data_IF_595042046142
#
_entry.id   IF_595042046142
#
_cell.length_a   1.000
_cell.length_b   1.000
_cell.length_c   1.000
_cell.angle_alpha   90.00
_cell.angle_beta   90.00
_cell.angle_gamma   90.00
#
_symmetry.space_group_name_H-M   'P 1'
#
loop_
_entity.id
_entity.type
_entity.pdbx_description
1 polymer ?
#
# COMPACT_ATOMS: atom_id res chain seq x y z
N UNK A 1 4.04 4.85 15.37
CA UNK A 1 5.28 5.87 15.48
C UNK A 1 5.05 6.20 17.19
N UNK A 2 4.07 6.66 17.23
CA UNK A 2 3.77 7.24 18.69
C UNK A 2 3.66 6.10 19.86
N UNK A 3 4.64 6.31 20.65
CA UNK A 3 5.15 5.09 21.77
C UNK A 3 4.09 5.61 23.01
N UNK A 4 3.33 4.85 23.75
CA UNK A 4 3.11 5.19 24.89
C UNK A 4 3.92 6.26 25.89
N UNK A 5 3.34 7.09 26.42
CA UNK A 5 4.27 8.12 27.50
C UNK A 5 4.49 9.39 26.76
N UNK A 6 4.25 9.14 24.89
CA UNK A 6 5.22 10.51 24.49
C UNK A 6 3.99 11.49 24.67
N UNK A 7 4.15 12.39 24.06
CA UNK A 7 3.84 13.65 23.68
C UNK A 7 3.27 13.24 22.12
N UNK A 8 1.50 13.91 21.67
CA UNK A 8 1.44 14.23 20.32
C UNK A 8 1.30 15.45 20.39
N UNK A 9 1.47 16.28 19.22
CA UNK A 9 0.90 17.72 18.47
C UNK A 9 0.57 16.93 17.11
N UNK A 10 -0.97 17.75 17.32
CA UNK A 10 -1.73 17.45 15.15
C UNK A 10 -1.50 18.92 14.79
N UNK A 11 -0.79 19.67 13.97
CA UNK A 11 -0.23 20.25 13.03
C UNK A 11 -1.04 20.75 11.84
N UNK A 12 -2.15 21.77 12.16
CA UNK A 12 -3.21 21.70 11.20
C UNK A 12 -4.30 20.74 11.23
N UNK A 13 -4.64 20.95 13.01
CA UNK A 13 -5.48 19.40 12.92
C UNK A 13 -7.43 19.74 12.35
N UNK A 14 -7.32 20.73 11.61
CA UNK A 14 -8.75 21.07 11.75
C UNK A 14 -9.50 20.84 12.90
N UNK A 15 -10.61 20.45 12.70
CA UNK A 15 -11.80 20.12 13.74
C UNK A 15 -10.81 19.67 15.10
N UNK A 16 -10.23 18.90 14.91
CA UNK A 16 -9.44 18.15 16.01
C UNK A 16 -9.78 17.16 16.60
N UNK A 17 -10.63 15.88 15.43
CA UNK A 17 -10.88 14.94 15.71
C UNK A 17 -9.74 13.99 16.31
N UNK A 18 -8.84 13.99 15.38
CA UNK A 18 -7.67 13.18 16.02
C UNK A 18 -7.27 13.46 17.26
N UNK A 19 -6.82 14.65 17.90
CA UNK A 19 -6.40 15.00 19.40
C UNK A 19 -7.47 14.54 20.07
N UNK A 20 -8.91 14.93 19.95
CA UNK A 20 -10.11 14.28 20.80
C UNK A 20 -9.55 12.81 21.06
N UNK A 21 -9.64 11.90 19.72
CA UNK A 21 -9.48 10.33 19.72
C UNK A 21 -8.31 9.92 20.46
N UNK A 22 -7.08 10.70 20.29
CA UNK A 22 -5.70 10.20 21.05
C UNK A 22 -6.62 10.81 22.35
N UNK A 23 -6.59 11.60 22.78
CA UNK A 23 -6.66 11.88 23.82
C UNK A 23 -7.62 11.02 25.25
N UNK A 24 -8.55 10.37 24.53
CA UNK A 24 -9.51 9.45 24.73
C UNK A 24 -8.97 8.15 24.80
N UNK A 25 -8.09 7.70 24.56
CA UNK A 25 -6.85 6.43 24.33
C UNK A 25 -5.45 7.03 25.61
N UNK A 26 -5.94 7.94 26.25
CA UNK A 26 -4.95 8.30 27.09
C UNK A 26 -3.65 9.16 27.02
N UNK A 27 -3.35 9.32 25.64
CA UNK A 27 -2.33 9.80 25.30
C UNK A 27 -2.17 11.68 25.60
N UNK A 28 -1.04 12.19 25.56
CA UNK A 28 -0.94 13.41 25.94
C UNK A 28 -0.72 13.84 24.49
N UNK A 29 -2.30 14.29 24.13
CA UNK A 29 -2.10 14.99 22.60
C UNK A 29 -2.52 16.39 22.29
N UNK A 30 -2.11 17.15 21.68
CA UNK A 30 -2.21 18.99 21.34
C UNK A 30 -2.62 18.54 20.00
N UNK A 31 -3.48 20.17 19.39
CA UNK A 31 -3.09 20.82 18.19
C UNK A 31 -3.42 21.94 17.94
N UNK A 32 -3.39 22.71 16.76
CA UNK A 32 -3.43 23.81 16.15
C UNK A 32 -4.16 23.72 14.66
N UNK A 33 -4.50 25.04 14.40
CA UNK A 33 -4.81 24.55 12.84
C UNK A 33 -5.67 26.34 13.15
N UNK A 34 -5.22 27.07 11.93
CA UNK A 34 -5.04 28.63 11.42
C UNK A 34 -6.71 28.79 11.48
N UNK A 35 -7.26 28.04 11.31
CA UNK A 35 -8.71 28.54 10.71
C UNK A 35 -9.90 27.82 11.80
N UNK A 36 -9.62 26.71 12.63
CA UNK A 36 -10.41 26.17 13.67
C UNK A 36 -9.41 26.48 15.07
N UNK A 37 -8.69 26.69 14.77
CA UNK A 37 -8.06 26.53 16.57
C UNK A 37 -6.92 27.95 16.37
N UNK A 38 -7.22 28.71 16.08
CA UNK A 38 -6.17 29.85 15.99
C UNK A 38 -5.27 30.19 16.74
N UNK A 39 -6.31 30.20 18.56
CA UNK A 39 -5.76 30.31 19.61
C UNK A 39 -4.91 29.67 20.41
N UNK A 40 -4.97 28.35 19.85
CA UNK A 40 -4.14 27.39 20.20
C UNK A 40 -2.32 27.54 19.93
N UNK A 41 -1.67 27.17 21.06
CA UNK A 41 0.00 27.45 20.96
C UNK A 41 0.36 26.42 20.06
N UNK A 42 1.16 26.64 19.30
CA UNK A 42 2.53 25.67 18.50
C UNK A 42 3.27 25.60 19.58
N UNK A 43 3.31 23.94 20.14
CA UNK A 43 4.01 23.16 21.03
C UNK A 43 4.90 22.15 20.26
N UNK A 44 6.41 21.79 21.10
CA UNK A 44 7.18 20.95 20.97
C UNK A 44 6.00 18.92 21.45
N UNK A 45 6.39 18.26 20.63
CA UNK A 45 5.99 17.04 21.35
C UNK A 45 7.15 16.19 20.20
N UNK A 46 6.80 14.92 21.19
CA UNK A 46 7.91 13.86 21.06
C UNK A 46 7.28 13.77 19.48
N UNK A 47 6.13 13.53 19.01
CA UNK A 47 5.85 12.67 17.86
C UNK A 47 4.84 14.12 17.07
N UNK A 48 5.26 14.81 15.97
CA UNK A 48 3.90 15.66 15.42
C UNK A 48 3.24 15.23 14.29
N UNK A 49 2.44 15.86 14.00
CA UNK A 49 1.52 15.46 12.81
C UNK A 49 1.39 16.45 11.91
N UNK A 50 1.94 16.22 10.67
CA UNK A 50 1.42 17.08 9.71
C UNK A 50 0.58 16.63 8.23
N UNK A 51 -1.03 16.09 8.82
CA UNK A 51 -1.82 15.31 8.25
C UNK A 51 -2.59 16.18 7.31
N UNK A 52 -2.49 15.82 5.91
CA UNK A 52 -3.05 16.36 4.84
C UNK A 52 -2.92 18.55 4.62
N UNK A 53 -2.16 18.80 5.55
CA UNK A 53 -2.31 20.37 5.33
C UNK A 53 -1.33 20.60 4.18
N UNK A 54 -0.66 20.16 3.75
CA UNK A 54 -0.14 20.14 2.29
C UNK A 54 -0.84 20.27 0.93
N UNK A 55 -2.06 19.40 1.73
CA UNK A 55 -2.74 19.33 0.56
C UNK A 55 -3.49 20.59 -0.21
N UNK A 56 -3.93 21.56 1.25
CA UNK A 56 -4.67 22.78 0.98
C UNK A 56 -4.16 24.01 1.06
N UNK A 57 -2.73 23.98 1.13
CA UNK A 57 -1.81 25.32 0.71
C UNK A 57 -1.68 25.55 -0.71
N UNK A 58 -2.27 26.72 -1.16
CA UNK A 58 -1.46 27.02 -2.80
C UNK A 58 -0.58 27.32 -3.18
N UNK A 59 0.32 27.65 -2.40
CA UNK A 59 1.53 28.34 -2.41
C UNK A 59 3.09 27.07 -2.08
N UNK A 60 3.69 26.97 -2.87
CA UNK A 60 4.57 25.73 -3.20
C UNK A 60 5.65 26.32 -1.15
N UNK A 61 5.85 27.64 -1.32
CA UNK A 61 6.43 28.10 -0.37
C UNK A 61 6.08 28.56 0.97
N UNK A 62 4.46 28.73 1.50
CA UNK A 62 4.19 28.59 2.23
C UNK A 62 4.06 26.91 2.46
N UNK A 63 3.73 26.40 1.27
CA UNK A 63 4.15 24.50 1.94
C UNK A 63 5.13 24.66 2.74
N UNK A 64 6.92 24.34 2.12
CA UNK A 64 7.36 24.61 2.47
C UNK A 64 7.90 25.29 4.05
N UNK A 65 7.59 26.53 4.42
CA UNK A 65 7.34 26.58 5.67
C UNK A 65 6.31 26.40 7.11
N UNK A 66 5.48 25.64 6.54
CA UNK A 66 4.50 25.01 7.10
C UNK A 66 5.41 23.28 7.53
N UNK A 67 5.24 22.82 6.27
CA UNK A 67 6.74 21.47 6.70
C UNK A 67 8.10 21.42 7.78
N UNK A 68 8.83 22.98 7.47
CA UNK A 68 9.59 23.06 8.34
C UNK A 68 9.06 23.40 9.77
N UNK A 69 8.48 24.25 9.92
CA UNK A 69 7.68 24.46 11.42
C UNK A 69 7.00 23.35 12.38
N UNK A 70 6.27 22.62 11.43
CA UNK A 70 5.57 21.51 12.15
C UNK A 70 7.51 20.46 12.61
N UNK A 71 8.08 20.24 11.58
CA UNK A 71 9.35 19.76 11.96
C UNK A 71 10.17 20.20 13.32
N UNK A 72 10.55 21.56 12.97
CA UNK A 72 10.88 22.44 14.14
C UNK A 72 10.35 21.80 15.84
N UNK A 73 9.23 21.86 15.18
CA UNK A 73 8.17 21.38 16.68
C UNK A 73 8.53 19.67 16.78
N UNK A 74 8.82 19.29 16.39
CA UNK A 74 8.84 17.16 16.29
C UNK A 74 10.26 17.08 17.07
N UNK A 75 10.21 16.46 18.00
CA UNK A 75 11.27 16.07 19.21
C UNK A 75 11.84 14.69 19.03
N UNK A 76 11.00 13.77 18.26
CA UNK A 76 11.38 12.48 17.68
C UNK A 76 11.26 12.27 16.40
N UNK A 77 9.77 12.52 15.92
CA UNK A 77 9.36 12.02 14.89
C UNK A 77 8.35 12.93 14.21
N UNK A 78 7.90 13.43 12.52
CA UNK A 78 7.23 14.07 12.45
C UNK A 78 6.44 12.62 11.44
N UNK A 79 5.50 12.84 11.18
CA UNK A 79 4.23 11.93 10.57
C UNK A 79 4.08 13.38 9.42
N UNK A 80 4.13 13.22 8.01
CA UNK A 80 3.65 13.92 7.25
C UNK A 80 2.55 13.13 6.35
N UNK A 81 1.35 13.30 5.77
CA UNK A 81 0.79 12.61 4.99
C UNK A 81 -0.05 13.77 3.91
N UNK A 82 -0.20 12.91 2.90
CA UNK A 82 -0.36 13.93 1.60
C UNK A 82 -1.65 13.05 0.76
N UNK A 83 -2.61 12.89 0.22
CA UNK A 83 -3.77 12.86 -0.90
C UNK A 83 -2.72 12.15 -2.04
N UNK A 84 -2.99 11.59 -3.02
CA UNK A 84 -2.56 11.01 -3.69
C UNK A 84 -3.05 11.24 -5.27
N UNK A 85 -2.11 11.43 -6.29
CA UNK A 85 -2.70 11.36 -7.48
C UNK A 85 -3.68 10.64 -8.11
N UNK A 86 -4.12 9.60 -7.83
CA UNK A 86 -5.15 8.17 -7.71
C UNK A 86 -6.18 8.61 -6.67
N UNK A 87 -6.29 9.38 -6.07
CA UNK A 87 -7.16 10.20 -5.44
C UNK A 87 -8.03 11.31 -6.13
N UNK A 88 -7.34 12.00 -6.87
CA UNK A 88 -7.52 12.78 -7.79
C UNK A 88 -8.95 13.09 -8.71
N UNK A 89 -9.33 11.57 -9.31
CA UNK A 89 -10.12 11.08 -9.84
C UNK A 89 -11.62 11.16 -9.37
N UNK A 90 -11.69 11.34 -7.84
CA UNK A 90 -12.77 11.50 -7.32
C UNK A 90 -13.46 13.17 -7.34
N UNK A 91 -12.84 13.82 -7.90
CA UNK A 91 -12.71 15.56 -8.00
C UNK A 91 -13.14 15.49 -9.48
N UNK A 92 -14.34 15.72 -8.73
CA UNK A 92 -15.67 15.73 -10.80
C UNK A 92 -15.33 17.01 -11.35
N UNK A 93 -15.48 17.94 -10.82
CA UNK A 93 -15.44 19.26 -10.95
C UNK A 93 -14.49 20.46 -10.72
N UNK A 94 -13.33 19.93 -10.42
CA UNK A 94 -12.19 20.69 -10.10
C UNK A 94 -11.34 21.68 -11.22
N UNK A 95 -11.14 23.17 -11.05
CA UNK A 95 -10.86 23.57 -12.01
C UNK A 95 -9.11 24.01 -11.85
N UNK A 96 -8.17 23.34 -12.48
CA UNK A 96 -6.68 23.85 -12.50
C UNK A 96 -5.76 25.14 -12.08
N UNK A 97 -5.50 25.32 -10.57
CA UNK A 97 -4.78 26.48 -10.47
C UNK A 97 -3.85 26.03 -9.69
N UNK A 98 -1.98 26.50 -9.78
CA UNK A 98 -1.42 26.31 -9.93
C UNK A 98 -0.94 24.57 -10.18
N UNK A 99 -0.36 24.03 -9.05
CA UNK A 99 0.15 22.65 -9.09
C UNK A 99 -0.82 21.96 -8.74
N UNK A 100 -2.13 22.35 -8.44
CA UNK A 100 -3.54 21.79 -7.63
C UNK A 100 -4.56 22.03 -8.26
N UNK A 101 -5.84 21.71 -7.93
CA UNK A 101 -6.91 21.75 -8.08
C UNK A 101 -7.90 22.56 -7.61
N UNK A 102 -8.64 23.74 -7.75
CA UNK A 102 -9.76 24.22 -6.79
C UNK A 102 -11.10 23.44 -6.87
N UNK A 103 -11.41 22.98 -6.25
CA UNK A 103 -13.01 21.92 -6.07
C UNK A 103 -14.17 22.59 -5.89
N UNK A 104 -14.96 22.75 -6.80
CA UNK A 104 -16.74 23.18 -6.72
C UNK A 104 -16.91 23.80 -5.03
N UNK A 105 -16.21 23.38 -4.18
CA UNK A 105 -16.48 24.23 -2.92
C UNK A 105 -15.72 24.99 -2.42
N UNK A 106 -14.74 25.68 -3.18
CA UNK A 106 -13.70 26.38 -3.15
C UNK A 106 -12.47 26.49 -2.48
N UNK A 107 -12.22 24.72 -1.98
CA UNK A 107 -10.89 25.06 -1.34
C UNK A 107 -9.81 24.45 -2.40
N UNK A 108 -8.66 24.87 -2.71
CA UNK A 108 -7.47 24.77 -3.13
C UNK A 108 -6.61 22.72 -2.35
N UNK A 109 -6.55 21.94 -3.55
CA UNK A 109 -6.13 20.48 -3.47
C UNK A 109 -4.79 20.00 -4.38
N UNK A 110 -3.67 20.24 -4.21
CA UNK A 110 -2.65 19.72 -4.32
C UNK A 110 -2.37 18.16 -4.34
N UNK A 111 -2.56 17.57 -5.16
CA UNK A 111 -2.13 16.30 -5.33
C UNK A 111 -0.66 15.70 -5.35
N UNK A 112 -0.21 14.74 -4.50
CA UNK A 112 1.38 13.78 -5.05
C UNK A 112 1.33 12.56 -5.55
N UNK A 113 2.13 12.45 -6.06
CA UNK A 113 3.08 10.96 -6.42
C UNK A 113 3.83 10.74 -4.85
N UNK A 114 3.54 9.07 -5.22
CA UNK A 114 4.68 8.97 -3.86
C UNK A 114 5.69 9.57 -3.74
N UNK A 115 6.36 9.73 -5.06
CA UNK A 115 7.81 10.02 -5.27
C UNK A 115 8.00 11.55 -5.04
N UNK A 116 6.83 12.15 -5.57
CA UNK A 116 7.19 13.82 -5.45
C UNK A 116 7.05 14.01 -3.77
N UNK A 117 5.58 13.43 -3.31
CA UNK A 117 5.76 13.63 -1.89
C UNK A 117 7.13 13.21 -0.81
N UNK A 118 7.44 12.57 -1.35
CA UNK A 118 9.15 11.74 -0.62
C UNK A 118 10.46 13.06 -1.19
N UNK A 119 10.29 13.39 -2.35
CA UNK A 119 11.30 14.00 -3.12
C UNK A 119 11.21 15.74 -2.44
N UNK A 120 9.78 16.17 -2.22
CA UNK A 120 9.32 17.38 -1.54
C UNK A 120 9.83 17.48 0.14
N UNK A 121 9.49 16.30 0.35
CA UNK A 121 9.93 16.25 2.13
C UNK A 121 11.50 15.85 2.13
N UNK A 122 11.74 15.17 2.16
CA UNK A 122 13.70 15.03 1.49
C UNK A 122 14.28 16.10 1.51
N UNK A 123 13.86 16.97 0.20
CA UNK A 123 14.83 18.27 -0.25
C UNK A 123 14.32 19.52 0.51
N UNK A 124 13.42 19.58 1.31
CA UNK A 124 12.76 20.50 2.42
C UNK A 124 13.23 20.76 3.45
N UNK A 125 13.41 19.13 4.17
CA UNK A 125 13.70 18.94 5.55
C UNK A 125 15.69 18.63 5.46
N UNK A 126 16.02 18.23 4.35
CA UNK A 126 17.51 17.72 4.50
C UNK A 126 17.82 16.47 4.85
N UNK A 127 16.90 15.48 5.41
CA UNK A 127 16.24 14.53 5.93
C UNK A 127 15.71 13.12 4.83
N UNK A 128 16.24 12.07 5.05
CA UNK A 128 15.83 11.19 4.91
C UNK A 128 14.46 10.17 5.05
N UNK A 129 13.26 10.77 4.45
CA UNK A 129 12.03 10.12 5.20
C UNK A 129 11.82 8.61 4.68
N UNK A 130 11.22 7.95 5.17
CA UNK A 130 10.70 6.24 5.63
C UNK A 130 9.24 6.35 5.29
N UNK A 131 8.83 5.98 4.09
CA UNK A 131 7.63 5.51 3.36
C UNK A 131 7.09 4.51 5.18
N UNK A 132 5.71 5.10 5.20
CA UNK A 132 5.08 4.12 5.99
C UNK A 132 3.77 3.77 5.57
N UNK A 133 3.30 4.14 4.95
CA UNK A 133 2.30 3.71 4.03
C UNK A 133 1.63 4.67 2.49
N UNK A 134 1.10 4.15 1.60
CA UNK A 134 0.87 5.26 0.25
C UNK A 134 0.81 6.54 0.74
N UNK A 135 0.96 7.34 0.74
CA UNK A 135 1.12 8.95 0.90
C UNK A 135 1.34 9.25 2.21
N UNK A 136 2.08 8.50 3.12
CA UNK A 136 2.23 8.79 4.49
C UNK A 136 3.85 8.38 4.54
N UNK A 137 4.78 9.20 5.32
CA UNK A 137 6.15 9.20 5.40
C UNK A 137 6.20 9.34 6.99
N UNK A 138 7.16 9.49 7.39
CA UNK A 138 7.15 9.12 8.93
C UNK A 138 9.35 9.52 8.55
N UNK A 139 9.49 10.74 9.33
CA UNK A 139 11.05 11.62 9.03
C UNK A 139 11.30 11.36 11.25
N UNK A 140 12.43 10.82 11.08
CA UNK A 140 13.02 10.91 12.33
C UNK A 140 13.98 12.00 12.64
N UNK A 141 14.33 12.15 14.14
CA UNK A 141 15.24 12.97 14.25
C UNK A 141 17.07 12.26 14.15
N UNK A 142 16.96 11.35 15.11
CA UNK A 142 17.51 10.77 15.46
C UNK A 142 17.81 9.21 14.16
N UNK A 143 18.90 9.01 13.55
CA UNK A 143 18.92 7.36 13.13
C UNK A 143 18.52 6.30 13.90
N UNK A 144 19.05 6.09 15.15
CA UNK A 144 18.74 5.20 15.73
C UNK A 144 17.11 5.13 16.02
N UNK A 145 16.36 6.08 15.62
CA UNK A 145 15.08 5.74 16.24
C UNK A 145 14.15 5.70 14.54
N UNK A 146 15.02 6.22 13.50
CA UNK A 146 14.87 5.89 12.10
C UNK A 146 14.95 3.86 12.20
N UNK A 147 16.29 3.23 12.00
CA UNK A 147 16.37 1.96 12.29
C UNK A 147 15.73 1.32 12.88
N UNK A 148 15.31 1.32 14.35
CA UNK A 148 14.51 1.34 15.44
C UNK A 148 12.57 0.82 14.67
N UNK A 149 12.40 1.90 14.12
CA UNK A 149 11.11 1.94 13.15
C UNK A 149 11.09 0.69 11.86
N UNK A 150 12.50 1.18 11.49
CA UNK A 150 12.49 0.15 10.51
C UNK A 150 12.69 -1.45 10.77
N UNK A 151 13.29 -1.95 11.88
CA UNK A 151 13.11 -3.13 12.20
C UNK A 151 12.08 -3.95 12.98
N UNK A 152 11.79 -2.81 13.61
CA UNK A 152 10.11 -3.36 13.99
C UNK A 152 9.10 -3.13 12.84
N UNK A 153 9.16 -2.49 12.20
CA UNK A 153 7.98 -2.36 10.81
C UNK A 153 8.90 -4.01 9.94
N UNK A 154 10.15 -4.40 10.03
CA UNK A 154 10.40 -5.21 8.89
C UNK A 154 9.33 -6.37 9.57
N UNK A 155 9.52 -6.78 10.56
CA UNK A 155 8.56 -7.99 10.91
C UNK A 155 6.82 -7.73 10.25
N UNK A 156 6.76 -6.34 10.43
CA UNK A 156 5.39 -5.98 9.61
C UNK A 156 5.47 -5.85 8.60
N UNK A 157 6.46 -5.77 7.59
CA UNK A 157 6.40 -5.75 6.17
C UNK A 157 6.47 -7.01 5.85
N UNK A 158 6.69 -8.26 6.50
CA UNK A 158 6.40 -9.54 6.24
C UNK A 158 4.72 -9.58 5.89
N UNK A 159 3.69 -8.19 6.27
CA UNK A 159 2.41 -8.57 6.10
C UNK A 159 1.91 -7.03 5.98
N UNK A 160 2.57 -6.43 5.12
CA UNK A 160 2.05 -5.36 4.65
C UNK A 160 0.53 -5.60 3.42
N UNK A 161 -0.09 -6.74 4.09
CA UNK A 161 -1.89 -6.91 3.39
C UNK A 161 -2.05 -5.80 3.70
N UNK A 162 -2.24 -5.17 1.93
CA UNK A 162 -2.77 -3.92 1.42
C UNK A 162 -4.30 -3.98 1.31
N UNK A 163 -4.93 -4.81 2.56
CA UNK A 163 -6.33 -5.49 2.41
C UNK A 163 -6.60 -5.01 0.86
N UNK A 164 -6.36 -5.05 -0.52
CA UNK A 164 -6.64 -4.69 -1.71
C UNK A 164 -8.45 -5.48 -1.53
N UNK A 165 -8.95 -5.00 -2.48
CA UNK A 165 -10.17 -5.47 -3.02
C UNK A 165 -10.14 -7.06 -3.12
N UNK A 166 -8.83 -7.01 -3.41
CA UNK A 166 -8.23 -8.57 -4.25
C UNK A 166 -7.99 -9.45 -2.37
N UNK A 167 -7.46 -9.02 -1.78
CA UNK A 167 -7.35 -9.76 -0.26
C UNK A 167 -8.14 -9.54 0.60
N UNK A 168 -9.45 -8.94 0.05
CA UNK A 168 -10.32 -9.57 0.76
C UNK A 168 -11.58 -10.52 0.06
N UNK A 169 -11.83 -10.22 -1.42
CA UNK A 169 -12.01 -11.40 -1.83
C UNK A 169 -10.94 -12.88 -1.75
N UNK A 170 -9.92 -12.92 -1.56
CA UNK A 170 -8.75 -13.98 -1.48
C UNK A 170 -9.82 -14.58 0.16
N UNK A 171 -9.44 -13.71 1.02
CA UNK A 171 -9.88 -14.17 2.45
C UNK A 171 -11.00 -14.50 2.44
N UNK A 172 -11.91 -13.96 1.84
CA UNK A 172 -13.63 -14.42 1.75
C UNK A 172 -13.88 -15.97 1.09
N UNK A 173 -12.73 -16.17 0.24
CA UNK A 173 -12.76 -17.29 -0.61
C UNK A 173 -11.79 -18.16 -0.97
N UNK A 174 -11.01 -18.01 0.19
CA UNK A 174 -9.26 -18.50 0.67
C UNK A 174 -9.54 -19.71 0.31
N UNK A 175 -10.26 -21.18 0.91
CA UNK A 175 -10.25 -22.16 0.34
C UNK A 175 -10.33 -22.76 -1.23
N UNK A 176 -11.13 -22.11 -1.82
CA UNK A 176 -11.10 -22.06 -3.36
C UNK A 176 -10.00 -21.80 -4.31
N UNK A 177 -9.57 -20.06 -3.48
CA UNK A 177 -8.36 -19.65 -4.22
C UNK A 177 -6.68 -20.06 -4.08
N UNK A 178 -6.91 -21.18 -3.02
CA UNK A 178 -5.61 -21.73 -2.68
C UNK A 178 -5.63 -22.94 -3.63
N UNK A 179 -6.63 -23.41 -3.95
CA UNK A 179 -6.80 -24.97 -4.74
C UNK A 179 -6.41 -24.64 -6.42
N UNK A 180 -6.67 -23.29 -6.41
CA UNK A 180 -6.31 -22.70 -7.92
C UNK A 180 -4.94 -22.66 -7.49
N UNK A 181 -4.38 -22.09 -7.18
CA UNK A 181 -2.97 -21.79 -6.82
C UNK A 181 -1.92 -23.24 -6.68
N UNK A 182 -2.55 -24.23 -5.83
CA UNK A 182 -2.01 -25.07 -6.35
C UNK A 182 -2.17 -25.89 -7.18
N UNK A 183 -3.36 -25.82 -8.31
CA UNK A 183 -3.24 -26.22 -9.05
C UNK A 183 -2.69 -25.59 -10.46
N UNK A 184 -1.97 -24.23 -10.47
CA UNK A 184 -0.81 -23.82 -11.15
C UNK A 184 0.09 -24.00 -10.65
N UNK A 185 0.58 -24.30 -9.82
CA UNK A 185 2.10 -24.72 -9.11
C UNK A 185 2.37 -26.10 -9.33
N UNK A 186 1.55 -26.50 -9.29
CA UNK A 186 1.66 -27.76 -10.25
C UNK A 186 1.73 -28.39 -11.74
N UNK A 187 1.16 -27.53 -11.94
CA UNK A 187 1.18 -27.58 -13.61
C UNK A 187 1.44 -27.07 -14.29
N UNK A 188 1.74 -25.32 -13.94
CA UNK A 188 2.48 -24.13 -14.35
C UNK A 188 1.27 -23.52 -15.53
N UNK A 189 0.65 -24.12 -15.28
CA UNK A 189 -0.90 -23.25 -16.01
C UNK A 189 -2.29 -23.61 -15.60
N UNK A 190 -3.14 -23.05 -15.72
CA UNK A 190 -4.64 -22.52 -15.41
C UNK A 190 -5.40 -23.76 -15.83
N UNK A 191 -6.38 -24.56 -15.55
CA UNK A 191 -7.40 -25.20 -15.88
C UNK A 191 -8.09 -25.28 -17.11
N UNK A 192 -8.03 -26.23 -17.77
CA UNK A 192 -8.47 -26.20 -19.17
C UNK A 192 -10.14 -26.58 -18.73
N UNK A 193 -11.22 -25.78 -20.25
CA UNK A 193 -12.40 -26.05 -19.79
C UNK A 193 -13.32 -27.87 -19.15
N UNK A 194 -12.14 -28.45 -19.62
CA UNK A 194 -12.52 -30.03 -19.48
C UNK A 194 -11.29 -30.37 -18.38
N UNK A 195 -10.89 -29.63 -17.39
CA UNK A 195 -10.04 -30.30 -16.34
C UNK A 195 -10.81 -29.45 -14.40
N UNK A 196 -10.82 -30.02 -13.62
CA UNK A 196 -10.87 -29.70 -12.42
C UNK A 196 -12.39 -28.62 -12.56
N UNK A 197 -13.39 -29.40 -13.11
CA UNK A 197 -14.63 -29.10 -13.26
C UNK A 197 -15.49 -28.48 -12.11
N UNK A 198 -15.36 -28.93 -10.89
CA UNK A 198 -16.07 -28.50 -9.83
C UNK A 198 -15.58 -27.53 -9.04
N UNK A 199 -14.20 -27.30 -9.26
CA UNK A 199 -13.27 -25.92 -8.58
C UNK A 199 -13.47 -24.67 -9.74
N UNK A 200 -13.64 -25.24 -11.00
CA UNK A 200 -14.32 -23.83 -12.08
C UNK A 200 -15.79 -23.93 -11.37
N UNK A 201 -16.29 -24.24 -11.31
CA UNK A 201 -18.04 -24.06 -10.71
C UNK A 201 -17.99 -23.13 -10.02
N UNK A 202 -17.33 -24.01 -8.61
CA UNK A 202 -16.83 -23.30 -7.32
C UNK A 202 -16.29 -21.68 -7.35
N UNK A 203 -15.07 -21.84 -8.20
CA UNK A 203 -14.71 -20.15 -8.53
C UNK A 203 -15.70 -19.31 -9.43
N UNK A 204 -16.22 -19.54 -10.00
CA UNK A 204 -17.47 -19.34 -11.02
C UNK A 204 -18.42 -18.45 -9.59
N UNK A 205 -18.93 -19.07 -8.72
CA UNK A 205 -20.24 -18.77 -8.05
C UNK A 205 -19.54 -17.84 -6.99
N UNK A 206 -18.19 -18.17 -6.51
CA UNK A 206 -17.52 -17.59 -5.31
C UNK A 206 -16.80 -15.73 -6.14
N UNK A 207 -16.18 -16.18 -6.98
CA UNK A 207 -15.30 -14.64 -7.79
C UNK A 207 -15.93 -14.27 -9.00
N UNK A 208 -16.79 -14.69 -9.34
CA UNK A 208 -17.15 -14.41 -11.06
C UNK A 208 -16.56 -15.24 -12.11
N UNK A 209 -15.67 -16.45 -11.60
CA UNK A 209 -15.20 -17.09 -12.83
C UNK A 209 -13.55 -17.03 -12.88
N UNK A 210 -13.01 -18.18 -13.03
CA UNK A 210 -11.27 -18.28 -13.28
C UNK A 210 -10.90 -17.50 -13.52
N UNK A 211 -11.19 -16.38 -14.45
CA UNK A 211 -9.93 -15.65 -14.98
C UNK A 211 -10.27 -13.86 -13.98
N UNK A 212 -11.22 -14.34 -13.02
CA UNK A 212 -10.73 -13.11 -12.01
C UNK A 212 -10.53 -13.65 -10.91
N UNK A 213 -10.92 -15.08 -10.62
CA UNK A 213 -9.84 -15.44 -9.33
C UNK A 213 -8.29 -15.08 -9.40
N UNK A 214 -8.00 -15.47 -11.02
CA UNK A 214 -6.58 -15.70 -11.12
C UNK A 214 -6.21 -14.23 -11.50
N UNK A 215 -6.60 -13.33 -11.66
CA UNK A 215 -6.22 -12.03 -11.64
C UNK A 215 -6.25 -11.49 -9.85
N UNK A 216 -7.24 -12.03 -9.04
CA UNK A 216 -7.08 -11.68 -7.62
C UNK A 216 -5.71 -12.32 -6.35
N UNK A 217 -5.47 -13.38 -7.47
CA UNK A 217 -4.05 -14.16 -7.14
C UNK A 217 -2.74 -13.54 -7.19
N UNK A 218 -3.02 -12.70 -8.73
CA UNK A 218 -1.69 -12.30 -8.97
C UNK A 218 -1.89 -10.88 -8.51
N UNK A 219 -2.99 -10.14 -7.97
CA UNK A 219 -2.57 -9.06 -6.87
C UNK A 219 -2.23 -8.96 -5.20
N UNK A 220 -2.53 -10.10 -5.01
CA UNK A 220 -2.06 -10.68 -3.52
C UNK A 220 -0.73 -11.16 -3.33
N UNK A 221 -0.37 -11.66 -4.70
CA UNK A 221 1.20 -11.93 -4.39
C UNK A 221 2.22 -11.48 -5.79
N UNK A 222 1.46 -9.96 -5.11
CA UNK A 222 2.92 -9.13 -6.54
C UNK A 222 3.98 -9.23 -5.74
N UNK A 223 4.83 -9.70 -6.77
CA UNK A 223 6.45 -10.09 -7.09
C UNK A 223 7.17 -11.64 -6.93
N UNK A 224 5.39 -12.35 -7.22
CA UNK A 224 5.75 -14.06 -7.53
C UNK A 224 5.77 -13.89 -9.29
N UNK A 225 7.06 -14.59 -9.74
CA UNK A 225 7.14 -14.59 -11.16
C UNK A 225 6.81 -15.66 -11.80
N UNK A 226 5.92 -15.57 -11.60
CA UNK A 226 4.40 -17.10 -12.33
C UNK A 226 4.91 -17.13 -13.62
N UNK A 227 6.08 -16.21 -14.73
CA UNK A 227 6.20 -17.28 -15.60
C UNK A 227 7.74 -18.01 -15.54
N UNK A 228 8.17 -17.59 -14.47
CA UNK A 228 9.15 -18.38 -14.44
C UNK A 228 8.44 -19.63 -13.47
N UNK A 229 7.94 -19.99 -13.16
CA UNK A 229 6.88 -21.07 -12.74
C UNK A 229 6.75 -21.98 -13.36
N UNK A 230 5.78 -21.40 -15.10
CA UNK A 230 5.67 -21.92 -16.09
C UNK A 230 7.11 -22.37 -16.58
N UNK A 231 7.80 -21.62 -17.10
CA UNK A 231 8.90 -21.79 -17.70
C UNK A 231 9.32 -23.24 -16.93
N UNK A 232 9.88 -23.51 -15.71
CA UNK A 232 10.40 -23.88 -14.73
C UNK A 232 9.50 -25.25 -14.99
N UNK A 233 8.06 -25.47 -14.72
CA UNK A 233 7.88 -26.62 -15.50
C UNK A 233 7.51 -27.29 -17.12
N UNK A 234 7.42 -26.16 -17.51
CA UNK A 234 7.91 -26.85 -19.50
C UNK A 234 8.99 -27.05 -19.06
N UNK A 235 10.10 -27.02 -19.10
CA UNK A 235 11.50 -27.58 -18.57
C UNK A 235 11.73 -29.24 -18.04
N UNK A 236 10.93 -28.96 -16.55
CA UNK A 236 10.41 -30.52 -16.40
C UNK A 236 9.77 -31.08 -17.49
N UNK A 237 8.78 -30.92 -17.84
CA UNK A 237 8.02 -31.72 -18.53
C UNK A 237 8.55 -31.93 -19.75
N UNK A 238 9.51 -31.36 -20.34
CA UNK A 238 10.12 -31.79 -21.73
C UNK A 238 11.69 -32.87 -21.09
N UNK A 239 12.23 -32.54 -19.87
CA UNK A 239 12.68 -33.14 -19.44
C UNK A 239 12.29 -34.63 -18.86
N UNK A 240 10.50 -35.06 -18.64
CA UNK A 240 10.20 -35.98 -18.44
C UNK A 240 10.51 -36.80 -19.72
N UNK A 241 9.39 -36.36 -20.89
CA UNK A 241 9.07 -36.74 -22.08
C UNK A 241 10.77 -37.14 -22.76
N UNK A 242 11.99 -36.55 -22.30
CA UNK A 242 12.84 -36.48 -23.19
C UNK A 242 13.37 -37.87 -22.55
N UNK A 243 13.63 -37.77 -21.08
CA UNK A 243 13.65 -39.55 -20.35
C UNK A 243 13.08 -40.59 -20.40
N UNK A 244 11.69 -40.36 -20.92
CA UNK A 244 10.42 -41.39 -21.22
C UNK A 244 10.71 -41.61 -23.05
N UNK A 245 11.41 -40.65 -23.77
CA UNK A 245 11.32 -41.20 -25.02
C UNK A 245 12.99 -42.27 -24.90
N UNK A 246 13.70 -41.49 -24.29
CA UNK A 246 14.63 -42.28 -23.80
C UNK A 246 14.88 -43.92 -23.35
N UNK A 247 13.73 -44.18 -22.72
CA UNK A 247 13.99 -45.17 -21.91
C UNK A 247 12.83 -46.08 -22.53
N UNK A 248 11.80 -45.76 -23.40
CA UNK A 248 10.65 -46.59 -23.67
C UNK A 248 10.51 -45.09 -24.96
N UNK A 249 9.37 -46.22 -26.24
CA UNK A 249 8.69 -45.11 -27.18
C UNK A 249 7.19 -45.26 -27.13
N UNK A 250 6.76 -44.38 -25.90
CA UNK A 250 5.37 -44.69 -25.51
C UNK A 250 4.66 -43.78 -26.73
N UNK A 251 3.22 -44.31 -27.16
CA UNK A 251 2.38 -43.69 -27.80
C UNK A 251 2.26 -42.35 -26.99
N UNK A 252 1.63 -41.28 -27.65
CA UNK A 252 1.09 -39.90 -27.22
C UNK A 252 -0.31 -40.01 -26.59
N UNK A 253 -0.92 -40.98 -26.95
CA UNK A 253 -2.32 -41.29 -26.52
C UNK A 253 -2.03 -42.12 -24.96
N UNK A 254 -1.13 -42.78 -24.73
CA UNK A 254 -0.79 -43.27 -23.78
C UNK A 254 0.05 -42.56 -22.13
N UNK A 255 0.26 -41.50 -22.95
CA UNK A 255 0.59 -40.73 -21.50
C UNK A 255 -0.50 -40.22 -20.77
N UNK A 256 0.12 -39.98 -19.29
CA UNK A 256 -1.22 -39.86 -18.63
C UNK A 256 -1.68 -38.18 -18.78
N UNK A 257 -3.41 -38.31 -18.68
CA UNK A 257 -3.92 -37.23 -19.44
C UNK A 257 -3.20 -35.25 -18.83
N UNK A 258 -2.72 -35.57 -17.80
CA UNK A 258 -1.58 -34.46 -17.36
C UNK A 258 -0.64 -34.08 -17.83
N UNK A 259 -0.49 -35.22 -18.71
CA UNK A 259 0.94 -34.91 -19.52
C UNK A 259 0.96 -34.09 -20.99
N UNK A 260 -0.37 -34.52 -21.83
CA UNK A 260 -0.69 -34.27 -22.81
C UNK A 260 -1.19 -33.37 -23.24
N UNK A 261 -0.30 -32.35 -23.65
CA UNK A 261 -0.10 -30.77 -24.11
C UNK A 261 -0.80 -29.90 -25.59
#
# INVERSE_FOLDING_TARGET
>A
VLRQGETFFDYGCGKGEDVVGLRKLDFEASGWDPNHWPEEQRVDADVVNLGYVANVIEDPKERNVALTEAWRHAGRALIVSARLNNEARSITCGQPVGDGVVTGHGTFQKFYSQAELRTWIDSTLEVESIAASPGIFVVFREEVDANDYLIRNRRRRSISVKISRADRIYDEHRETIDELVEFFTQRGRLPRRDESIDLQHRLRDAVGGLRRAWNVVRNVTEGTDWEAITAGRSDDLLVDIALLKLNRRPNFMALPEATRH
#
